data_IF_802980108580
#
_entry.id   IF_802980108580
#
_cell.length_a   1.000
_cell.length_b   1.000
_cell.length_c   1.000
_cell.angle_alpha   90.00
_cell.angle_beta   90.00
_cell.angle_gamma   90.00
#
_symmetry.space_group_name_H-M   'P 1'
#
loop_
_entity.id
_entity.type
_entity.pdbx_description
1 polymer ?
#
# COMPACT_ATOMS: atom_id res chain seq x y z
N UNK A 1 41.42 51.83 24.48
CA UNK A 1 40.26 52.35 24.71
C UNK A 1 39.52 50.94 24.17
N UNK A 2 38.59 50.41 24.64
CA UNK A 2 38.06 49.03 24.32
C UNK A 2 36.80 49.90 23.53
N UNK A 3 36.28 49.89 21.70
CA UNK A 3 35.13 49.23 21.35
C UNK A 3 34.41 48.24 20.80
N UNK A 4 33.70 47.94 21.73
CA UNK A 4 32.82 46.75 21.19
C UNK A 4 32.28 47.05 20.01
N UNK A 5 32.32 46.74 18.81
CA UNK A 5 31.17 47.14 17.94
C UNK A 5 30.74 45.43 17.96
N UNK A 6 29.30 45.18 18.63
CA UNK A 6 28.49 44.56 18.61
C UNK A 6 27.44 44.63 17.42
N UNK A 7 27.62 44.24 16.00
CA UNK A 7 26.11 44.15 14.71
C UNK A 7 25.84 42.15 15.00
N UNK A 8 24.76 42.40 15.61
CA UNK A 8 23.59 42.21 15.03
C UNK A 8 23.41 41.69 13.84
N UNK A 9 21.68 40.46 13.51
CA UNK A 9 21.41 40.43 12.66
C UNK A 9 21.73 39.70 11.30
N UNK A 10 21.65 37.94 12.11
CA UNK A 10 21.63 37.24 10.73
C UNK A 10 20.13 36.80 11.09
N UNK A 11 19.06 37.38 11.06
CA UNK A 11 17.40 36.85 10.82
C UNK A 11 17.33 35.71 9.29
N UNK A 12 16.55 34.79 9.46
CA UNK A 12 15.68 33.48 9.09
C UNK A 12 16.26 32.23 9.79
N UNK A 13 15.95 31.93 10.76
CA UNK A 13 15.66 30.06 10.89
C UNK A 13 14.19 29.74 11.82
N UNK A 14 13.76 29.14 10.54
CA UNK A 14 12.20 28.80 11.13
C UNK A 14 11.09 29.28 11.33
N UNK A 15 10.53 30.22 10.79
CA UNK A 15 8.96 30.50 11.08
C UNK A 15 8.11 29.73 9.88
N UNK A 16 8.40 28.73 9.82
CA UNK A 16 8.02 27.91 8.77
C UNK A 16 6.84 26.79 9.64
N UNK A 17 7.40 26.81 10.64
CA UNK A 17 6.27 25.73 11.52
C UNK A 17 4.89 26.54 12.32
N UNK A 18 4.37 27.52 11.74
CA UNK A 18 3.49 27.99 12.71
C UNK A 18 2.00 28.17 11.48
N UNK A 19 2.11 27.39 10.49
CA UNK A 19 1.16 26.81 9.43
C UNK A 19 0.86 24.97 9.14
N UNK A 20 1.07 24.29 10.44
CA UNK A 20 1.75 23.18 10.03
C UNK A 20 -0.18 22.73 10.40
N UNK A 21 -0.70 22.89 9.51
CA UNK A 21 -2.42 22.38 9.30
C UNK A 21 -1.94 20.95 8.14
N UNK A 22 -0.52 20.48 7.86
CA UNK A 22 -0.23 19.76 6.87
C UNK A 22 -0.20 18.28 7.31
N UNK A 23 -1.72 17.95 7.28
CA UNK A 23 -2.44 16.29 7.14
C UNK A 23 -0.84 15.79 5.77
N UNK A 24 0.11 15.03 6.76
CA UNK A 24 1.25 13.86 6.24
C UNK A 24 1.32 13.69 5.18
N UNK A 25 -0.04 13.30 4.86
CA UNK A 25 -0.61 12.60 3.67
C UNK A 25 -0.77 13.55 2.72
N UNK A 26 -0.44 14.38 2.44
CA UNK A 26 -0.37 15.77 1.66
C UNK A 26 0.95 15.94 1.14
N UNK A 27 1.00 15.78 -0.29
CA UNK A 27 2.31 16.04 -1.16
C UNK A 27 2.86 14.40 -1.44
N UNK A 28 4.34 14.65 -1.87
CA UNK A 28 5.31 13.84 -1.97
C UNK A 28 5.98 13.06 -1.11
N UNK A 29 5.83 11.78 -0.99
CA UNK A 29 6.83 11.53 0.67
C UNK A 29 8.04 10.91 -0.40
N UNK A 30 9.21 11.15 -0.14
CA UNK A 30 10.53 10.32 -0.44
C UNK A 30 10.86 9.43 -0.38
N UNK A 31 11.05 8.36 -0.64
CA UNK A 31 11.28 7.21 -0.85
C UNK A 31 12.25 6.70 0.42
N UNK A 32 13.16 7.33 0.44
CA UNK A 32 13.60 6.96 2.13
C UNK A 32 12.98 7.36 3.41
N UNK A 33 12.39 8.42 3.34
CA UNK A 33 11.12 8.77 4.45
C UNK A 33 10.29 8.18 4.33
N UNK A 34 9.79 7.55 3.04
CA UNK A 34 8.77 6.24 3.01
C UNK A 34 9.14 4.93 3.55
N UNK A 35 10.79 4.32 3.35
CA UNK A 35 10.83 2.95 4.02
C UNK A 35 11.20 3.57 5.64
N UNK A 36 11.77 4.26 5.84
CA UNK A 36 12.39 4.89 7.48
C UNK A 36 10.47 4.63 8.21
N UNK A 37 9.94 5.28 7.65
CA UNK A 37 8.90 5.21 8.35
C UNK A 37 7.51 4.31 8.36
N UNK A 38 7.81 3.42 7.29
CA UNK A 38 6.90 2.25 7.15
C UNK A 38 7.90 1.12 8.00
N UNK A 39 9.09 0.73 7.71
CA UNK A 39 9.91 0.15 8.81
C UNK A 39 9.83 0.30 10.11
N UNK A 40 9.53 1.58 10.46
CA UNK A 40 9.28 2.11 12.20
C UNK A 40 7.94 1.28 12.78
N UNK A 41 7.26 0.94 11.75
CA UNK A 41 5.96 0.11 12.11
C UNK A 41 5.71 -1.05 12.32
N UNK A 42 7.28 -1.97 12.04
CA UNK A 42 7.48 -3.52 12.21
C UNK A 42 8.27 -3.87 13.42
N UNK A 43 7.91 -4.71 13.99
CA UNK A 43 8.99 -5.00 15.30
C UNK A 43 9.73 -5.76 14.47
N UNK A 44 11.50 -5.72 14.93
CA UNK A 44 12.81 -6.31 14.56
C UNK A 44 13.03 -7.60 14.41
N UNK A 45 11.62 -8.33 14.64
CA UNK A 45 11.49 -10.20 14.67
C UNK A 45 10.98 -9.63 13.15
N UNK A 46 10.39 -9.56 12.18
CA UNK A 46 9.68 -9.15 11.35
C UNK A 46 10.82 -8.50 10.11
N UNK A 47 11.31 -7.47 10.78
CA UNK A 47 12.29 -7.03 9.87
C UNK A 47 13.31 -8.31 9.86
N UNK A 48 13.85 -9.34 10.44
CA UNK A 48 14.64 -9.96 10.22
C UNK A 48 14.24 -11.20 9.19
N UNK A 49 13.09 -11.85 9.50
CA UNK A 49 12.46 -12.12 7.96
C UNK A 49 12.62 -11.72 6.82
N UNK A 50 12.79 -10.64 6.49
CA UNK A 50 12.34 -9.60 5.75
C UNK A 50 14.30 -9.60 5.01
N UNK A 51 14.89 -10.35 5.82
CA UNK A 51 16.41 -9.39 5.47
C UNK A 51 16.43 -11.13 4.48
N UNK A 52 16.39 -11.23 3.34
CA UNK A 52 16.21 -12.56 2.48
C UNK A 52 16.20 -12.18 1.34
N UNK A 53 17.00 -12.92 0.43
CA UNK A 53 16.76 -13.05 -0.83
C UNK A 53 15.22 -14.17 -1.51
N UNK A 54 14.45 -14.53 -0.70
CA UNK A 54 13.32 -15.46 -0.89
C UNK A 54 12.46 -14.46 -1.76
N UNK A 55 12.37 -14.94 -3.45
CA UNK A 55 11.20 -14.15 -3.70
C UNK A 55 9.32 -14.33 -3.13
N UNK A 56 8.52 -13.78 -2.81
CA UNK A 56 7.60 -13.30 -2.85
C UNK A 56 6.81 -12.39 -3.91
N UNK A 57 5.34 -12.55 -3.99
CA UNK A 57 4.64 -11.74 -3.92
C UNK A 57 3.86 -10.92 -3.21
N UNK A 58 4.36 -9.85 -3.33
CA UNK A 58 3.49 -8.75 -2.52
C UNK A 58 2.42 -8.25 -2.78
N UNK A 59 1.43 -7.93 -1.74
CA UNK A 59 0.58 -6.81 -1.84
C UNK A 59 0.06 -5.79 -1.51
N UNK A 60 0.61 -4.75 -2.02
CA UNK A 60 0.70 -3.53 -0.76
C UNK A 60 -0.59 -2.77 -0.27
N UNK A 61 -0.76 -2.16 0.51
CA UNK A 61 -1.87 -1.43 0.83
C UNK A 61 -1.26 0.07 0.59
N UNK A 62 -1.98 0.97 0.40
CA UNK A 62 -1.52 2.51 0.22
C UNK A 62 -2.94 2.93 0.58
N UNK A 63 -2.99 4.51 1.55
CA UNK A 63 -3.83 5.68 2.23
C UNK A 63 -4.07 5.94 0.02
N UNK A 64 -4.80 6.23 0.12
CA UNK A 64 -5.22 7.37 -0.84
C UNK A 64 -6.41 8.75 -1.18
N UNK A 65 -6.65 8.90 0.19
CA UNK A 65 -7.63 9.98 0.90
C UNK A 65 -7.20 11.55 0.17
N UNK A 66 -5.83 11.19 -0.39
CA UNK A 66 -5.46 12.84 -0.28
C UNK A 66 -5.05 12.60 -1.97
N UNK A 67 -5.36 11.93 -2.59
CA UNK A 67 -5.14 11.47 -4.43
C UNK A 67 -6.17 12.43 -4.74
N UNK A 68 -5.15 12.93 -5.75
CA UNK A 68 -6.31 13.87 -6.76
C UNK A 68 -7.03 12.65 -7.43
N UNK A 69 -8.33 13.12 -8.04
CA UNK A 69 -9.05 12.08 -8.91
C UNK A 69 -8.97 11.82 -9.89
N UNK A 70 -7.54 12.81 -10.79
CA UNK A 70 -7.29 12.15 -12.04
C UNK A 70 -6.13 11.27 -11.90
N UNK A 71 -5.10 11.44 -10.57
CA UNK A 71 -4.37 10.90 -10.21
C UNK A 71 -5.08 9.22 -9.70
N UNK A 72 -6.22 9.07 -9.09
CA UNK A 72 -7.07 7.84 -8.77
C UNK A 72 -7.42 7.15 -10.10
N UNK A 73 -7.55 7.99 -11.39
CA UNK A 73 -7.90 7.60 -12.73
C UNK A 73 -6.78 6.49 -12.99
N UNK A 74 -5.86 7.08 -13.08
CA UNK A 74 -4.31 6.63 -13.54
C UNK A 74 -4.12 4.97 -12.85
N UNK A 75 -4.70 5.12 -11.33
CA UNK A 75 -4.64 3.94 -10.62
C UNK A 75 -5.74 2.72 -11.27
N UNK A 76 -6.83 3.38 -12.06
CA UNK A 76 -7.42 2.59 -12.70
C UNK A 76 -7.42 2.25 -14.20
N UNK A 77 -7.11 3.00 -14.71
CA UNK A 77 -7.03 3.31 -16.13
C UNK A 77 -6.02 1.69 -16.79
N UNK A 78 -6.39 1.13 -17.83
CA UNK A 78 -5.73 0.12 -18.13
C UNK A 78 -4.80 0.43 -19.46
N UNK A 79 -3.10 0.94 -19.49
CA UNK A 79 -2.15 0.97 -20.56
C UNK A 79 -1.89 -0.52 -20.66
N UNK A 80 -2.61 -1.69 -19.99
CA UNK A 80 -2.00 -3.04 -20.54
C UNK A 80 -3.79 -3.48 -20.54
N UNK A 81 -3.83 -4.09 -21.57
CA UNK A 81 -5.12 -4.59 -22.64
C UNK A 81 -5.82 -5.17 -21.78
N UNK A 82 -7.66 -4.70 -21.79
CA UNK A 82 -9.19 -5.64 -21.79
C UNK A 82 -8.86 -6.42 -20.35
N UNK A 83 -9.84 -5.83 -19.34
CA UNK A 83 -9.79 -7.08 -18.46
C UNK A 83 -9.26 -6.52 -16.87
N UNK A 84 -10.01 -5.13 -16.07
CA UNK A 84 -9.75 -4.49 -15.11
C UNK A 84 -11.18 -4.18 -14.73
N UNK A 85 -11.84 -5.51 -13.52
CA UNK A 85 -13.23 -4.87 -12.90
C UNK A 85 -12.78 -4.56 -11.31
N UNK A 86 -13.56 -3.56 -11.20
CA UNK A 86 -13.41 -2.48 -10.13
C UNK A 86 -14.12 -3.35 -8.73
N UNK A 87 -13.76 -3.90 -7.58
CA UNK A 87 -13.98 -4.81 -6.60
C UNK A 87 -14.65 -3.25 -5.84
N UNK A 88 -15.87 -2.26 -5.67
CA UNK A 88 -15.89 -1.43 -4.92
C UNK A 88 -16.89 -2.15 -3.66
N UNK A 89 -15.94 -2.36 -2.58
CA UNK A 89 -16.56 -2.83 -0.98
C UNK A 89 -17.68 -1.86 -0.91
N UNK A 90 -18.79 -2.02 -1.24
CA UNK A 90 -19.70 -0.93 -0.77
C UNK A 90 -21.25 -2.44 0.29
N UNK A 91 -20.90 -1.98 1.65
CA UNK A 91 -21.67 -3.05 2.71
C UNK A 91 -22.56 -2.15 3.53
N UNK A 92 -23.52 -2.25 3.89
CA UNK A 92 -24.58 -2.39 4.85
C UNK A 92 -24.07 -2.28 6.32
N UNK A 93 -22.77 -3.16 6.37
CA UNK A 93 -22.08 -3.48 7.54
C UNK A 93 -21.76 -1.71 8.33
N UNK A 94 -21.59 -2.33 9.60
CA UNK A 94 -20.57 -1.51 10.60
C UNK A 94 -19.00 -0.99 10.01
N UNK A 95 -18.86 0.45 9.74
CA UNK A 95 -17.54 0.72 8.92
C UNK A 95 -15.99 0.20 8.78
N UNK A 96 -16.14 -0.58 10.53
CA UNK A 96 -14.81 -1.19 10.96
C UNK A 96 -14.74 -2.62 10.23
N UNK A 97 -15.67 -3.45 9.98
CA UNK A 97 -16.04 -4.51 9.50
C UNK A 97 -15.56 -4.59 7.89
N UNK A 98 -16.19 -3.99 7.21
CA UNK A 98 -16.26 -3.91 5.88
C UNK A 98 -14.22 -3.09 5.35
N UNK A 99 -14.22 -2.93 6.15
CA UNK A 99 -12.76 -1.95 6.16
C UNK A 99 -11.58 -3.49 6.22
N UNK A 100 -12.00 -3.91 7.37
CA UNK A 100 -11.28 -5.19 7.72
C UNK A 100 -11.30 -6.44 6.78
N UNK A 101 -12.41 -6.73 6.60
CA UNK A 101 -12.76 -7.80 4.90
C UNK A 101 -11.50 -7.46 3.80
N UNK A 102 -11.50 -6.30 3.60
CA UNK A 102 -11.18 -5.33 2.07
C UNK A 102 -9.79 -5.30 2.79
N UNK A 103 -9.30 -5.54 3.62
CA UNK A 103 -7.76 -5.77 3.96
C UNK A 103 -7.69 -7.46 4.02
N UNK A 104 -8.40 -8.05 3.94
CA UNK A 104 -8.12 -9.78 4.03
C UNK A 104 -8.31 -9.60 3.05
N UNK A 105 -8.85 -9.35 2.16
CA UNK A 105 -9.39 -9.69 0.19
C UNK A 105 -8.00 -10.39 -0.50
N UNK A 106 -7.69 -10.84 -1.08
CA UNK A 106 -7.16 -11.11 -2.14
C UNK A 106 -6.85 -10.46 -2.93
N UNK A 107 -6.14 -9.38 -3.50
CA UNK A 107 -6.47 -8.38 -4.92
C UNK A 107 -4.84 -9.01 -5.76
N UNK A 108 -5.25 -8.74 -6.79
CA UNK A 108 -4.54 -9.30 -7.70
C UNK A 108 -3.68 -8.14 -8.71
N UNK A 109 -3.04 -7.72 -9.45
CA UNK A 109 -2.25 -7.08 -10.33
C UNK A 109 -3.44 -5.86 -10.81
N UNK A 110 -4.98 -6.02 -10.37
CA UNK A 110 -5.41 -5.14 -11.28
C UNK A 110 -6.40 -4.07 -9.93
N UNK A 111 -5.80 -4.39 -8.82
CA UNK A 111 -5.86 -3.48 -7.63
C UNK A 111 -7.52 -3.43 -7.38
N UNK A 112 -7.72 -3.17 -5.79
CA UNK A 112 -9.20 -2.58 -5.43
C UNK A 112 -8.73 -1.35 -4.98
N UNK A 113 -10.11 -1.07 -4.58
CA UNK A 113 -10.45 0.24 -4.07
C UNK A 113 -11.15 0.42 -2.60
N UNK A 114 -10.72 0.72 -1.67
CA UNK A 114 -11.98 1.14 -0.26
C UNK A 114 -12.52 2.58 0.41
N UNK A 115 -13.02 3.18 -0.65
CA UNK A 115 -13.32 5.00 -0.21
C UNK A 115 -14.69 4.87 0.51
N UNK A 116 -15.17 4.15 1.31
CA UNK A 116 -15.92 4.23 2.50
C UNK A 116 -15.54 5.06 4.00
N UNK A 117 -14.61 5.66 3.85
CA UNK A 117 -13.62 6.06 4.75
C UNK A 117 -12.47 7.06 5.23
N UNK A 118 -12.12 7.59 5.69
CA UNK A 118 -10.71 8.07 6.06
C UNK A 118 -10.19 7.22 6.84
N UNK A 119 -9.02 6.41 6.50
CA UNK A 119 -8.42 6.83 5.23
C UNK A 119 -9.23 5.70 4.05
N UNK A 120 -8.81 6.36 2.72
CA UNK A 120 -9.63 5.53 1.98
C UNK A 120 -8.56 4.65 1.49
N UNK A 121 -8.32 3.54 0.90
CA UNK A 121 -7.52 1.88 0.21
C UNK A 121 -7.52 2.26 -1.02
N UNK A 122 -6.35 2.03 -1.37
CA UNK A 122 -5.66 1.11 -2.67
C UNK A 122 -5.04 0.01 -2.32
N UNK A 123 -5.15 -1.82 -3.35
CA UNK A 123 -4.07 -2.53 -2.66
C UNK A 123 -4.23 -2.68 -3.80
N UNK A 124 -3.07 -3.29 -4.12
CA UNK A 124 -2.53 -3.87 -5.57
C UNK A 124 -1.91 -5.28 -5.23
N UNK A 125 -2.24 -6.15 -6.07
CA UNK A 125 -0.27 -7.26 -6.02
C UNK A 125 0.95 -6.82 -6.91
N UNK A 126 1.95 -6.80 -6.32
CA UNK A 126 2.91 -6.51 -7.21
C UNK A 126 3.52 -7.62 -8.12
N UNK A 127 4.76 -7.58 -8.32
CA UNK A 127 5.65 -8.53 -8.92
C UNK A 127 6.32 -9.41 -7.78
N UNK A 128 6.70 -10.68 -8.27
CA UNK A 128 8.13 -11.36 -7.09
C UNK A 128 8.79 -10.93 -7.22
N UNK A 129 9.38 -10.13 -6.05
CA UNK A 129 10.64 -9.78 -5.28
C UNK A 129 11.05 -10.59 -4.23
N UNK A 130 11.99 -9.93 -4.00
CA UNK A 130 12.93 -10.46 -2.94
C UNK A 130 12.60 -9.64 -1.41
N UNK A 131 12.44 -10.53 -0.62
CA UNK A 131 11.70 -9.69 0.69
C UNK A 131 12.92 -8.69 0.96
N UNK A 132 13.66 -8.57 1.44
CA UNK A 132 14.39 -7.19 2.00
C UNK A 132 14.05 -6.13 0.39
N UNK A 133 13.46 -6.22 -0.54
CA UNK A 133 13.84 -5.48 -1.38
C UNK A 133 11.71 -4.54 -1.29
N UNK A 134 11.03 -5.28 -0.05
CA UNK A 134 9.52 -5.23 0.08
C UNK A 134 9.14 -3.61 0.02
N UNK A 135 9.91 -3.10 1.03
CA UNK A 135 9.49 -1.61 1.41
C UNK A 135 10.31 -0.66 0.31
N UNK A 136 11.38 -0.71 -0.44
CA UNK A 136 12.08 0.29 -1.50
C UNK A 136 10.86 -0.02 -2.41
N UNK A 137 10.44 -1.42 -2.80
CA UNK A 137 9.48 -1.56 -4.38
C UNK A 137 7.55 -0.99 -4.02
N UNK A 138 7.68 -1.19 -2.76
CA UNK A 138 6.48 0.05 -1.87
C UNK A 138 6.36 1.14 -1.92
N UNK A 139 7.50 1.87 -1.84
CA UNK A 139 7.77 2.90 -1.56
C UNK A 139 7.57 3.91 -2.75
N UNK A 140 8.77 3.06 -4.18
CA UNK A 140 8.47 3.42 -5.50
C UNK A 140 6.94 3.51 -6.12
N UNK A 141 6.11 3.00 -5.94
CA UNK A 141 4.60 2.79 -6.22
C UNK A 141 4.05 3.96 -6.10
N UNK A 142 4.58 5.05 -4.97
CA UNK A 142 3.32 6.07 -4.46
C UNK A 142 3.86 7.23 -5.52
N UNK A 143 2.23 7.58 -5.55
CA UNK A 143 1.98 9.10 -6.48
C UNK A 143 1.99 9.87 -5.59
N UNK A 144 1.20 11.46 -6.06
CA UNK A 144 1.16 12.56 -5.62
C UNK A 144 0.03 12.10 -4.39
N UNK A 145 0.32 12.28 -3.09
CA UNK A 145 -1.25 12.33 -2.29
C UNK A 145 -1.66 10.86 -1.74
N UNK A 146 -0.80 9.44 -2.46
CA UNK A 146 -0.69 8.41 -2.19
C UNK A 146 -0.01 8.25 -0.99
N UNK A 147 0.06 6.93 -0.10
CA UNK A 147 1.03 6.23 0.90
C UNK A 147 1.16 5.48 1.10
N UNK A 148 2.11 4.72 1.21
CA UNK A 148 2.48 3.17 1.36
C UNK A 148 2.42 3.02 2.58
N UNK A 149 1.35 2.51 3.57
CA UNK A 149 0.81 1.93 4.72
C UNK A 149 1.82 0.25 5.09
N UNK A 150 1.55 -0.65 4.43
CA UNK A 150 1.98 -1.99 4.37
C UNK A 150 1.43 -3.10 3.24
N UNK A 151 2.25 -3.65 3.62
CA UNK A 151 2.24 -4.86 2.45
C UNK A 151 2.12 -6.76 3.31
N UNK A 152 1.37 -7.28 2.84
CA UNK A 152 1.17 -8.97 2.60
C UNK A 152 1.62 -9.65 1.99
N UNK A 153 2.07 -10.36 2.52
CA UNK A 153 2.45 -12.29 1.18
C UNK A 153 1.11 -12.88 0.88
N UNK A 154 0.69 -12.63 -0.20
CA UNK A 154 -0.31 -13.75 0.18
C UNK A 154 -0.33 -15.06 0.95
N UNK A 155 -0.84 -15.71 1.78
CA UNK A 155 -0.75 -17.48 1.83
C UNK A 155 -0.86 -17.66 0.62
N UNK A 156 0.66 -19.11 0.78
CA UNK A 156 0.71 -19.73 -0.57
C UNK A 156 -0.49 -20.63 -0.67
N UNK A 157 -1.39 -20.60 -1.82
CA UNK A 157 -2.54 -21.53 -2.06
C UNK A 157 -1.94 -22.80 -1.37
N UNK A 158 -3.01 -23.42 -0.62
CA UNK A 158 -2.28 -24.75 -0.28
C UNK A 158 -2.85 -25.67 -1.05
N UNK A 159 -1.87 -26.06 -1.82
CA UNK A 159 -2.44 -27.27 -3.26
C UNK A 159 -2.63 -28.22 -2.64
N UNK A 160 -3.79 -28.38 -2.93
CA UNK A 160 -4.81 -29.41 -2.55
C UNK A 160 -5.82 -29.15 -1.79
N UNK A 161 -6.86 -28.60 -2.48
CA UNK A 161 -8.39 -28.96 -2.44
C UNK A 161 -9.01 -28.28 -3.66
N UNK A 162 -8.34 -29.20 -5.04
CA UNK A 162 -9.46 -29.47 -6.22
C UNK A 162 -10.01 -30.99 -5.70
N UNK A 163 -11.37 -30.75 -5.43
CA UNK A 163 -11.76 -32.35 -5.14
C UNK A 163 -12.45 -32.07 -6.32
N UNK A 164 -11.50 -33.22 -7.34
CA UNK A 164 -12.27 -33.53 -8.59
C UNK A 164 -13.36 -34.22 -8.37
N UNK A 165 -14.68 -33.57 -8.21
CA UNK A 165 -16.01 -34.43 -7.92
C UNK A 165 -16.49 -34.42 -9.27
N UNK A 166 -15.74 -34.94 -10.75
CA UNK A 166 -16.32 -35.28 -12.06
C UNK A 166 -16.66 -37.01 -12.24
N UNK A 167 -18.01 -36.73 -11.29
CA UNK A 167 -18.34 -37.86 -10.92
C UNK A 167 -19.02 -37.96 -12.70
N UNK A 168 -18.68 -39.03 -13.46
CA UNK A 168 -18.98 -38.70 -15.12
C UNK A 168 -19.37 -40.67 -14.66
N UNK A 169 -20.84 -41.29 -15.22
CA UNK A 169 -21.65 -42.91 -15.05
C UNK A 169 -21.38 -43.57 -16.35
N UNK A 170 -20.72 -44.51 -16.12
CA UNK A 170 -20.83 -45.70 -17.07
C UNK A 170 -20.13 -47.22 -17.05
N UNK A 171 -20.63 -48.17 -16.80
CA UNK A 171 -21.73 -48.62 -17.60
C UNK A 171 -22.02 -50.09 -17.26
N UNK A 172 -22.93 -50.61 -16.81
CA UNK A 172 -23.17 -52.15 -16.57
C UNK A 172 -23.12 -52.66 -18.03
N UNK A 173 -22.50 -53.94 -17.79
CA UNK A 173 -22.62 -54.78 -18.88
C UNK A 173 -22.88 -56.55 -18.74
N UNK A 174 -23.21 -56.97 -18.64
CA UNK A 174 -23.80 -58.53 -18.40
C UNK A 174 -22.66 -59.25 -18.73
#
# INVERSE_FOLDING_TARGET
MRVAATLLSLASLSACDLFNDEDPRVGVEEIDACIERVRSTYHEGVLDLLDSDEQRRPTYTFDITKMGFDDIKDLTVPDQGDEKGSVQVSGFEAPGYVKRRFLEMNVDGKGAFFLGADPAYYRVQGEPIALKDVFSEGCKQQLSGMRFLSFTFAPVPASGDVTDDSSTPEENKS
#
